data_IF_457521385476
#
_entry.id   IF_457521385476
#
_cell.length_a   1.000
_cell.length_b   1.000
_cell.length_c   1.000
_cell.angle_alpha   90.00
_cell.angle_beta   90.00
_cell.angle_gamma   90.00
#
_symmetry.space_group_name_H-M   'P 1'
#
loop_
_entity.id
_entity.type
_entity.pdbx_description
1 polymer ?
#
# COMPACT_ATOMS: atom_id res chain seq x y z
N UNK A 1 8.72 14.35 57.13
CA UNK A 1 7.68 14.60 56.32
C UNK A 1 7.27 14.12 54.87
N UNK A 2 6.93 12.58 54.97
CA UNK A 2 6.62 12.23 53.80
C UNK A 2 5.45 12.22 53.01
N UNK A 3 5.89 11.62 51.68
CA UNK A 3 5.10 11.55 50.21
C UNK A 3 3.90 11.04 50.08
N UNK A 4 2.98 11.35 50.05
CA UNK A 4 1.35 10.88 48.97
C UNK A 4 1.31 11.37 48.20
N UNK A 5 0.35 10.97 46.70
CA UNK A 5 -0.50 9.89 46.69
C UNK A 5 -0.67 9.21 45.36
N UNK A 6 -0.64 7.83 45.51
CA UNK A 6 -0.65 6.92 44.40
C UNK A 6 -2.28 6.78 44.57
N UNK A 7 -3.02 6.57 43.34
CA UNK A 7 -4.20 5.36 43.08
C UNK A 7 -3.97 4.48 42.19
N UNK A 8 -3.58 3.39 42.64
CA UNK A 8 -3.41 2.02 41.54
C UNK A 8 -5.22 1.85 41.29
N UNK A 9 -5.52 1.27 40.19
CA UNK A 9 -6.82 0.28 40.02
C UNK A 9 -6.82 -1.09 39.29
N UNK A 10 -6.30 -1.63 40.33
CA UNK A 10 -6.48 -3.23 39.82
C UNK A 10 -8.62 -3.39 39.84
N UNK A 11 -8.37 -3.99 38.30
CA UNK A 11 -9.47 -5.23 38.82
C UNK A 11 -9.17 -6.38 38.10
N UNK A 12 -9.13 -7.18 38.95
CA UNK A 12 -10.49 -7.81 39.89
C UNK A 12 -10.63 -8.96 38.59
N UNK A 13 -9.94 -10.66 39.15
CA UNK A 13 -10.70 -11.83 38.43
C UNK A 13 -11.77 -12.05 39.61
N UNK A 14 -13.33 -12.02 38.86
CA UNK A 14 -13.74 -13.01 39.56
C UNK A 14 -14.38 -13.70 38.45
N UNK A 15 -14.00 -15.05 38.93
CA UNK A 15 -14.69 -16.18 38.48
C UNK A 15 -16.08 -16.45 39.02
N UNK A 16 -17.34 -16.80 38.12
CA UNK A 16 -18.69 -17.05 38.22
C UNK A 16 -19.23 -18.10 37.14
N UNK A 17 -19.49 -19.07 37.29
CA UNK A 17 -19.89 -20.28 36.23
C UNK A 17 -21.31 -19.58 35.42
N UNK A 18 -20.61 -20.33 34.39
CA UNK A 18 -22.21 -20.58 33.18
C UNK A 18 -22.95 -19.64 32.42
N UNK A 19 -22.18 -19.33 31.69
CA UNK A 19 -23.15 -19.64 30.20
C UNK A 19 -22.28 -19.46 28.88
N UNK A 20 -22.67 -20.08 27.74
CA UNK A 20 -21.63 -20.08 26.44
C UNK A 20 -21.75 -19.27 25.82
N UNK A 21 -20.54 -18.26 26.07
CA UNK A 21 -20.21 -17.18 25.21
C UNK A 21 -19.06 -17.39 25.10
N UNK A 22 -19.14 -17.81 23.69
CA UNK A 22 -18.11 -17.75 22.66
C UNK A 22 -17.20 -16.68 22.03
N UNK A 23 -16.58 -15.85 23.36
CA UNK A 23 -15.26 -15.10 22.64
C UNK A 23 -14.59 -15.30 21.84
N UNK A 24 -15.59 -14.67 21.08
CA UNK A 24 -14.64 -14.64 18.94
C UNK A 24 -13.78 -13.45 19.92
N UNK A 25 -12.48 -13.86 19.89
CA UNK A 25 -11.38 -13.05 20.06
C UNK A 25 -11.28 -12.56 18.54
N UNK A 26 -11.78 -11.61 17.86
CA UNK A 26 -11.68 -10.47 17.20
C UNK A 26 -10.13 -10.61 16.49
N UNK A 27 -9.89 -11.24 15.91
CA UNK A 27 -8.27 -10.95 15.24
C UNK A 27 -8.23 -10.06 14.24
N UNK A 28 -7.46 -8.59 15.32
CA UNK A 28 -7.14 -7.48 14.90
C UNK A 28 -6.24 -7.36 14.12
N UNK A 29 -6.78 -7.16 12.63
CA UNK A 29 -5.79 -7.74 11.36
C UNK A 29 -4.36 -6.50 11.51
N UNK A 30 -3.57 -6.81 11.58
CA UNK A 30 -2.57 -6.18 11.23
C UNK A 30 -2.32 -5.12 9.82
N UNK A 31 -2.05 -4.13 9.77
CA UNK A 31 -1.74 -3.28 9.15
C UNK A 31 -0.12 -3.67 8.32
N UNK A 32 -0.19 -4.30 7.13
CA UNK A 32 0.84 -4.83 5.94
C UNK A 32 0.86 -3.25 5.10
N UNK A 33 2.36 -3.21 4.83
CA UNK A 33 2.98 -2.54 3.88
C UNK A 33 2.65 -2.63 2.26
N UNK A 34 1.52 -2.00 1.76
CA UNK A 34 1.31 -1.74 0.53
C UNK A 34 2.32 -1.41 -0.84
N UNK A 35 2.31 -1.96 -2.06
CA UNK A 35 3.30 -1.46 -3.21
C UNK A 35 2.42 -0.27 -3.64
N UNK A 36 2.94 0.54 -4.50
CA UNK A 36 2.33 1.59 -5.11
C UNK A 36 2.05 1.47 -6.73
N UNK A 37 0.93 0.55 -6.81
CA UNK A 37 0.82 0.19 -8.02
C UNK A 37 -0.58 1.34 -8.72
N UNK A 38 -0.96 0.76 -9.64
CA UNK A 38 -2.02 1.99 -10.26
C UNK A 38 -3.60 1.44 -10.29
N UNK A 39 -4.14 0.48 -9.25
CA UNK A 39 -4.78 0.22 -8.50
C UNK A 39 -5.28 0.61 -6.94
N UNK A 40 -4.22 0.93 -6.27
CA UNK A 40 -3.87 1.30 -5.12
C UNK A 40 -3.64 2.99 -5.32
N UNK A 41 -3.43 3.32 -6.17
CA UNK A 41 -3.39 4.56 -6.91
C UNK A 41 -4.98 5.13 -6.91
N UNK A 42 -5.50 4.67 -7.18
CA UNK A 42 -7.16 4.33 -8.25
C UNK A 42 -7.53 4.44 -7.12
N UNK A 43 -8.10 3.69 -6.19
CA UNK A 43 -8.66 3.65 -4.82
C UNK A 43 -8.37 5.12 -4.12
N UNK A 44 -6.87 5.43 -3.57
CA UNK A 44 -7.19 6.75 -2.86
C UNK A 44 -7.89 8.07 -3.92
N UNK A 45 -8.00 7.86 -5.14
CA UNK A 45 -7.96 8.74 -5.67
C UNK A 45 -9.37 9.01 -6.00
N UNK A 46 -10.49 7.82 -6.77
CA UNK A 46 -12.22 7.68 -6.36
C UNK A 46 -12.67 7.93 -5.28
N UNK A 47 -11.50 7.29 -3.96
CA UNK A 47 -12.66 7.76 -2.64
C UNK A 47 -12.20 9.33 -2.29
N UNK A 48 -11.73 9.98 -2.60
CA UNK A 48 -11.47 11.40 -2.54
C UNK A 48 -12.43 12.27 -3.70
N UNK A 49 -12.38 11.84 -4.42
CA UNK A 49 -13.23 12.51 -6.20
C UNK A 49 -14.59 12.63 -5.88
N UNK A 50 -15.41 11.62 -4.82
CA UNK A 50 -17.11 11.89 -4.80
C UNK A 50 -17.37 12.06 -3.86
N UNK A 51 -18.55 13.06 -3.01
CA UNK A 51 -18.64 13.42 -2.33
C UNK A 51 -19.53 12.55 -1.50
N UNK A 52 -20.02 11.29 -1.78
CA UNK A 52 -20.92 10.02 -1.56
C UNK A 52 -19.44 8.95 -0.91
N UNK A 53 -18.67 8.90 -1.46
CA UNK A 53 -17.00 8.57 -0.86
C UNK A 53 -16.77 8.51 0.64
N UNK A 54 -17.41 9.50 0.94
CA UNK A 54 -17.49 10.30 2.42
C UNK A 54 -18.20 9.82 3.54
N UNK A 55 -17.66 9.22 4.80
CA UNK A 55 -18.50 9.39 5.97
C UNK A 55 -19.15 10.20 6.14
N UNK A 56 -20.44 10.48 6.82
CA UNK A 56 -21.79 11.55 6.89
C UNK A 56 -20.47 12.75 7.54
N UNK A 57 -20.16 12.28 8.64
CA UNK A 57 -19.43 13.05 10.02
C UNK A 57 -18.12 13.97 9.26
N UNK A 58 -17.42 13.00 8.16
CA UNK A 58 -16.78 14.33 7.09
C UNK A 58 -17.02 15.22 6.70
N UNK A 59 -16.47 16.40 7.34
CA UNK A 59 -17.13 17.73 6.53
C UNK A 59 -15.93 18.47 5.79
N UNK A 60 -14.51 17.84 5.65
CA UNK A 60 -13.21 18.43 5.37
C UNK A 60 -13.35 17.25 3.30
N UNK A 61 -12.86 17.93 2.70
CA UNK A 61 -12.59 16.78 1.82
C UNK A 61 -11.21 17.47 1.02
N UNK A 62 -10.28 16.13 0.66
CA UNK A 62 -9.14 16.04 0.51
C UNK A 62 -8.92 16.18 -1.18
N UNK A 63 -8.04 17.03 -1.79
CA UNK A 63 -7.38 16.41 -2.90
C UNK A 63 -5.67 16.08 -2.68
N UNK A 64 -5.40 15.20 -3.59
CA UNK A 64 -4.61 14.21 -3.27
C UNK A 64 -3.43 14.99 -4.52
N UNK A 65 -2.01 15.06 -4.10
CA UNK A 65 -0.75 15.61 -4.67
C UNK A 65 0.31 14.46 -5.39
N UNK A 66 0.48 13.58 -3.95
CA UNK A 66 1.32 12.45 -3.58
C UNK A 66 0.96 11.40 -2.89
N UNK A 67 1.45 10.38 -2.90
CA UNK A 67 1.39 9.07 -1.93
C UNK A 67 2.26 8.95 -1.69
N UNK A 68 2.55 8.37 -0.27
CA UNK A 68 3.95 8.57 0.26
C UNK A 68 4.43 6.88 0.88
N UNK A 69 3.06 6.46 1.77
CA UNK A 69 3.49 5.11 1.77
C UNK A 69 1.58 4.59 2.24
N UNK A 70 1.47 3.50 1.78
CA UNK A 70 0.12 2.43 1.92
C UNK A 70 0.69 1.61 2.66
N UNK A 71 -0.49 1.46 2.93
CA UNK A 71 -0.68 0.00 4.29
C UNK A 71 -2.48 -0.28 4.26
N UNK A 72 -2.31 -1.80 3.86
CA UNK A 72 -3.61 -2.20 3.73
C UNK A 72 -4.01 -3.17 5.08
N UNK A 73 -5.29 -3.97 5.65
CA UNK A 73 -5.70 -4.82 6.18
C UNK A 73 -7.27 -5.12 5.97
N UNK A 74 -7.37 -6.23 6.47
CA UNK A 74 -8.95 -6.83 6.36
C UNK A 74 -9.49 -7.10 8.00
N UNK A 75 -10.61 -5.79 7.85
CA UNK A 75 -11.52 -5.71 9.13
C UNK A 75 -12.76 -5.99 8.76
N UNK A 76 -13.19 -7.56 8.83
CA UNK A 76 -14.45 -7.63 8.99
C UNK A 76 -14.90 -8.30 7.16
N UNK A 77 -13.63 -8.74 6.61
CA UNK A 77 -13.82 -9.03 5.53
C UNK A 77 -13.66 -7.73 4.35
N UNK A 78 -13.64 -6.93 4.80
CA UNK A 78 -13.85 -5.53 4.35
C UNK A 78 -12.39 -4.59 3.90
N UNK A 79 -11.67 -4.54 2.93
CA UNK A 79 -10.33 -3.82 2.62
C UNK A 79 -10.30 -2.77 3.28
N UNK A 80 -9.75 -2.65 4.39
CA UNK A 80 -9.54 -1.15 4.77
C UNK A 80 -8.07 -0.77 4.14
N UNK A 81 -7.78 0.85 3.63
CA UNK A 81 -6.46 0.87 3.69
C UNK A 81 -6.42 2.70 4.40
N UNK A 82 -4.95 2.43 4.75
CA UNK A 82 -4.15 3.37 5.14
C UNK A 82 -3.20 4.39 4.80
N UNK A 83 -3.33 5.52 3.81
CA UNK A 83 -2.62 5.96 2.82
C UNK A 83 -1.91 7.18 3.84
N UNK A 84 -0.60 7.59 3.56
CA UNK A 84 0.12 8.60 4.03
C UNK A 84 0.41 9.69 2.83
N UNK A 85 -0.44 10.52 2.24
CA UNK A 85 -0.35 11.34 1.54
C UNK A 85 -0.16 13.50 1.62
N UNK A 86 0.42 13.33 0.66
CA UNK A 86 0.44 14.71 0.38
C UNK A 86 -0.65 14.93 -0.57
N UNK A 87 -1.37 16.63 -0.05
CA UNK A 87 -2.38 17.15 -0.77
C UNK A 87 -3.08 18.22 0.14
N UNK A 88 -4.20 18.75 -0.22
CA UNK A 88 -4.65 20.34 0.21
C UNK A 88 -5.63 19.68 0.58
N UNK A 89 -6.66 20.40 2.05
CA UNK A 89 -8.28 19.86 2.12
C UNK A 89 -8.98 21.35 1.32
N UNK A 90 -9.78 21.15 1.05
CA UNK A 90 -10.83 21.96 0.01
C UNK A 90 -12.04 21.69 0.81
N UNK A 91 -12.82 23.26 0.87
CA UNK A 91 -14.44 23.11 0.55
C UNK A 91 -14.96 22.50 -0.18
N UNK A 92 -14.41 22.37 -1.91
CA UNK A 92 -14.82 21.72 -2.65
C UNK A 92 -14.57 20.61 -3.00
N UNK A 93 -15.21 19.61 -3.89
CA UNK A 93 -14.59 18.20 -4.23
C UNK A 93 -13.98 18.96 -6.14
N UNK A 94 -12.65 18.38 -5.82
CA UNK A 94 -12.53 18.28 -7.44
C UNK A 94 -12.22 16.88 -7.57
N UNK A 95 -13.03 17.24 -9.31
CA UNK A 95 -13.59 15.94 -9.88
C UNK A 95 -12.61 15.21 -10.40
N UNK A 96 -11.30 14.72 -9.99
CA UNK A 96 -9.58 14.03 -10.28
C UNK A 96 -9.75 13.55 -9.55
N UNK A 97 -9.75 14.11 -8.06
CA UNK A 97 -9.06 13.73 -6.43
C UNK A 97 -8.03 14.11 -6.18
N UNK A 98 -7.45 15.32 -7.73
CA UNK A 98 -5.75 15.36 -7.52
C UNK A 98 -6.38 17.29 -7.31
N UNK A 99 -4.99 17.63 -6.69
CA UNK A 99 -4.19 19.25 -6.34
C UNK A 99 -4.04 19.71 -7.32
N UNK A 100 -4.24 21.00 -7.59
CA UNK A 100 -4.39 21.89 -8.58
C UNK A 100 -3.00 22.88 -7.18
N UNK A 101 -1.61 22.48 -7.22
CA UNK A 101 -0.53 22.85 -6.38
C UNK A 101 -0.08 24.27 -6.22
N UNK A 102 -0.83 24.67 -7.07
CA UNK A 102 -0.48 26.84 -7.52
C UNK A 102 -1.79 27.21 -6.40
N UNK A 103 -2.68 26.21 -6.38
CA UNK A 103 -3.78 27.35 -5.89
C UNK A 103 -4.33 26.56 -3.94
N UNK A 104 -3.60 25.73 -3.91
CA UNK A 104 -3.41 25.02 -2.34
C UNK A 104 -2.36 24.89 -1.29
N UNK A 105 -2.75 24.67 -0.46
CA UNK A 105 -1.87 24.69 0.50
C UNK A 105 -1.56 23.16 1.12
N UNK A 106 -0.20 22.73 0.36
CA UNK A 106 -0.26 21.24 0.89
C UNK A 106 0.37 21.13 2.18
N UNK A 107 -0.33 20.18 2.82
CA UNK A 107 0.60 19.47 3.75
C UNK A 107 0.28 17.80 3.92
N UNK A 108 0.87 17.08 4.47
CA UNK A 108 0.33 15.52 4.51
C UNK A 108 -0.43 14.98 5.44
N UNK A 109 -1.12 14.28 4.88
CA UNK A 109 -2.33 13.91 5.67
C UNK A 109 -2.29 11.99 6.02
N UNK A 110 -3.29 11.98 6.60
CA UNK A 110 -3.16 10.24 6.78
C UNK A 110 -4.77 10.35 6.72
N UNK A 111 -4.79 9.73 5.24
CA UNK A 111 -6.31 9.00 4.63
C UNK A 111 -6.23 7.54 4.98
N UNK A 112 -7.58 7.44 5.65
CA UNK A 112 -8.25 5.85 5.88
C UNK A 112 -9.55 5.71 4.96
N UNK A 113 -9.22 4.55 4.19
CA UNK A 113 -10.28 4.23 3.84
C UNK A 113 -10.69 2.62 3.81
N UNK A 114 -11.87 2.62 3.38
CA UNK A 114 -12.45 1.39 3.56
C UNK A 114 -13.39 0.59 2.63
N UNK A 115 -13.13 -0.41 2.13
CA UNK A 115 -14.61 -0.78 1.11
C UNK A 115 -15.23 -1.18 1.69
N UNK A 116 -16.96 -0.06 0.79
CA UNK A 116 -18.04 0.00 1.23
C UNK A 116 -18.95 -1.50 1.15
N UNK A 117 -18.82 -2.75 0.32
CA UNK A 117 -18.94 -3.55 0.61
C UNK A 117 -18.12 -4.78 0.17
N UNK A 118 -18.01 -6.25 0.74
CA UNK A 118 -17.32 -6.93 0.50
C UNK A 118 -17.43 -6.81 -1.14
N UNK A 119 -16.31 -7.72 -2.13
CA UNK A 119 -16.09 -7.90 -3.65
C UNK A 119 -16.67 -6.22 -4.03
N UNK A 120 -16.78 -6.05 -4.02
CA UNK A 120 -16.65 -4.29 -4.54
C UNK A 120 -15.91 -3.20 -4.65
N UNK A 121 -15.71 -2.45 -5.83
CA UNK A 121 -14.10 -1.21 -5.40
C UNK A 121 -14.44 -0.33 -5.22
N UNK A 122 -15.81 -0.03 -4.32
CA UNK A 122 -16.11 1.30 -3.83
C UNK A 122 -15.80 1.38 -2.62
N UNK A 123 -14.94 2.39 -1.99
CA UNK A 123 -14.06 2.59 -1.04
C UNK A 123 -14.65 3.89 -0.57
N UNK A 124 -15.15 4.04 1.25
CA UNK A 124 -15.64 5.28 1.52
C UNK A 124 -13.85 6.06 2.24
N UNK A 125 -13.87 6.83 2.23
CA UNK A 125 -13.11 7.76 3.45
C UNK A 125 -13.93 7.71 4.84
N UNK A 126 -13.13 7.25 6.05
CA UNK A 126 -13.78 7.03 7.05
C UNK A 126 -12.83 8.38 7.78
N UNK A 127 -11.42 8.06 7.54
CA UNK A 127 -10.95 9.64 8.51
C UNK A 127 -9.83 10.39 7.68
N UNK A 128 -9.84 11.46 7.84
CA UNK A 128 -8.65 12.67 7.31
C UNK A 128 -8.14 13.14 8.50
N UNK A 129 -6.81 13.01 8.70
CA UNK A 129 -5.92 13.58 9.59
C UNK A 129 -5.27 13.88 9.34
N UNK A 130 -4.78 15.35 9.50
CA UNK A 130 -3.42 16.18 9.17
C UNK A 130 -2.22 15.24 9.97
N UNK A 131 -1.02 14.94 9.92
CA UNK A 131 0.05 14.72 10.18
C UNK A 131 0.68 15.59 11.61
N UNK A 132 1.18 15.42 12.29
CA UNK A 132 1.59 16.58 13.04
C UNK A 132 2.72 16.58 12.71
N UNK A 133 3.69 15.93 12.23
CA UNK A 133 5.38 16.05 12.15
C UNK A 133 4.78 16.56 10.01
N UNK A 134 5.19 17.32 9.74
CA UNK A 134 5.06 17.68 8.32
C UNK A 134 6.18 18.15 7.83
N UNK A 135 5.99 18.10 6.39
CA UNK A 135 7.14 17.72 5.83
C UNK A 135 7.42 19.65 4.86
N UNK A 136 8.70 19.83 4.65
CA UNK A 136 8.75 21.51 4.06
C UNK A 136 8.23 21.61 2.68
N UNK A 137 7.95 23.07 2.95
CA UNK A 137 7.15 23.21 1.34
C UNK A 137 8.29 22.37 -0.28
N UNK A 138 9.19 22.31 0.24
CA UNK A 138 10.21 21.90 -0.96
C UNK A 138 9.93 20.69 -1.20
N UNK A 139 9.44 19.86 -0.33
CA UNK A 139 9.35 18.35 -0.16
C UNK A 139 8.03 18.17 -0.53
N UNK A 140 6.93 18.88 -0.13
CA UNK A 140 5.86 19.26 -0.59
C UNK A 140 5.45 19.18 -2.14
N UNK A 141 6.02 19.97 -2.43
CA UNK A 141 6.46 20.38 -3.69
C UNK A 141 6.87 19.19 -4.94
N UNK A 142 7.47 18.24 -4.57
CA UNK A 142 8.15 17.35 -5.27
C UNK A 142 6.75 16.67 -6.50
N UNK A 143 7.38 16.37 -7.76
CA UNK A 143 6.49 15.66 -8.69
C UNK A 143 5.36 14.95 -8.01
N UNK A 144 4.45 14.94 -8.74
CA UNK A 144 3.17 13.96 -8.11
C UNK A 144 3.81 12.39 -8.89
N UNK A 145 3.08 11.62 -8.01
CA UNK A 145 3.27 9.95 -8.43
C UNK A 145 2.16 9.12 -8.31
N UNK A 146 0.55 10.35 -8.60
CA UNK A 146 -0.40 10.07 -9.12
C UNK A 146 -1.14 9.32 -10.30
N UNK A 147 0.10 9.79 -11.36
CA UNK A 147 -0.09 9.47 -12.77
C UNK A 147 0.93 7.84 -13.01
N UNK A 148 0.68 6.90 -12.12
CA UNK A 148 1.44 5.77 -12.51
C UNK A 148 1.38 5.75 -13.98
N UNK A 149 2.71 5.47 -14.27
CA UNK A 149 3.40 5.01 -15.59
C UNK A 149 3.91 3.48 -14.26
N UNK A 150 4.09 2.57 -15.55
CA UNK A 150 5.10 1.56 -14.81
C UNK A 150 6.32 1.79 -14.68
N UNK A 151 6.96 1.49 -13.93
CA UNK A 151 8.12 1.90 -13.76
C UNK A 151 9.02 1.44 -15.01
N UNK A 152 8.90 1.80 -16.36
CA UNK A 152 9.71 1.39 -17.34
C UNK A 152 11.10 0.95 -16.59
N UNK A 153 11.64 -0.28 -16.38
CA UNK A 153 12.95 -0.69 -16.52
C UNK A 153 13.79 0.04 -16.89
N UNK A 154 14.21 1.09 -16.27
CA UNK A 154 15.36 1.82 -16.59
C UNK A 154 16.48 1.33 -16.89
N UNK A 155 16.16 -0.64 -16.64
CA UNK A 155 17.98 -0.71 -17.11
C UNK A 155 18.18 -0.41 -18.59
N UNK A 156 18.86 0.21 -19.27
CA UNK A 156 19.68 0.49 -20.32
C UNK A 156 20.13 -0.58 -20.76
N UNK A 157 19.94 -1.27 -22.00
CA UNK A 157 20.40 -2.08 -22.97
C UNK A 157 21.67 -2.98 -22.36
N UNK A 158 21.35 -3.73 -21.74
CA UNK A 158 22.08 -4.75 -21.58
C UNK A 158 21.77 -5.98 -21.53
N UNK A 159 21.43 -6.63 -22.93
CA UNK A 159 21.11 -7.94 -22.52
C UNK A 159 20.39 -8.99 -20.90
N UNK A 160 19.41 -8.54 -21.10
CA UNK A 160 18.70 -9.53 -19.69
C UNK A 160 18.64 -11.20 -19.74
N UNK A 161 19.75 -11.92 -19.99
CA UNK A 161 19.74 -12.78 -19.94
C UNK A 161 18.85 -13.62 -18.20
N UNK A 162 17.86 -13.77 -18.37
CA UNK A 162 17.62 -14.57 -16.79
C UNK A 162 17.92 -15.76 -16.60
N UNK A 163 18.89 -15.54 -15.60
CA UNK A 163 19.81 -16.39 -14.86
C UNK A 163 19.36 -16.74 -13.55
N UNK A 164 18.72 -18.21 -13.31
CA UNK A 164 18.07 -18.68 -12.12
C UNK A 164 19.15 -19.52 -11.83
N UNK A 165 19.54 -19.36 -10.54
CA UNK A 165 20.51 -20.21 -9.74
C UNK A 165 19.73 -20.70 -8.70
N UNK A 166 19.79 -22.06 -8.29
CA UNK A 166 19.72 -22.37 -7.01
C UNK A 166 20.38 -23.98 -6.98
N UNK A 167 20.50 -23.75 -5.76
CA UNK A 167 21.52 -25.01 -4.83
C UNK A 167 20.78 -26.14 -4.40
N UNK A 168 21.27 -27.53 -4.82
CA UNK A 168 20.71 -28.90 -4.35
C UNK A 168 22.29 -29.31 -3.79
N UNK A 169 22.07 -28.96 -2.30
CA UNK A 169 23.38 -29.89 -1.63
C UNK A 169 24.55 -28.87 -1.97
N UNK A 170 25.94 -29.14 -2.06
CA UNK A 170 26.79 -28.72 -2.50
C UNK A 170 27.11 -28.30 -4.23
N UNK A 171 25.97 -28.92 -5.14
CA UNK A 171 26.00 -28.63 -6.56
C UNK A 171 24.88 -27.34 -6.82
N UNK A 172 25.61 -25.83 -7.46
CA UNK A 172 24.97 -25.03 -8.00
C UNK A 172 24.52 -25.27 -9.45
N UNK A 173 23.38 -25.39 -9.39
CA UNK A 173 23.01 -25.08 -11.03
C UNK A 173 22.39 -23.73 -11.65
N UNK A 174 22.97 -23.40 -12.87
CA UNK A 174 22.93 -21.70 -13.10
C UNK A 174 22.02 -22.23 -14.69
N UNK A 175 20.58 -22.21 -14.81
CA UNK A 175 20.06 -22.08 -15.87
C UNK A 175 20.07 -20.43 -16.41
N UNK A 176 20.14 -20.32 -17.80
CA UNK A 176 20.18 -19.26 -18.77
C UNK A 176 19.41 -19.27 -19.90
N UNK A 177 18.03 -18.70 -19.45
CA UNK A 177 17.07 -18.59 -20.83
C UNK A 177 17.66 -17.36 -21.53
N UNK A 178 17.77 -17.42 -22.74
CA UNK A 178 18.18 -16.34 -23.75
C UNK A 178 16.94 -16.37 -24.81
N UNK A 179 15.73 -15.16 -24.48
CA UNK A 179 14.90 -14.91 -25.64
C UNK A 179 15.50 -14.05 -27.05
N UNK A 180 15.32 -14.71 -27.49
CA UNK A 180 15.52 -14.15 -29.19
C UNK A 180 14.37 -13.92 -29.91
N UNK A 181 13.96 -12.59 -30.06
CA UNK A 181 12.80 -12.24 -30.43
C UNK A 181 12.75 -11.78 -31.94
N UNK A 182 12.04 -13.02 -32.46
CA UNK A 182 12.17 -13.86 -33.63
C UNK A 182 11.03 -12.76 -33.98
N UNK A 183 11.05 -11.91 -35.59
CA UNK A 183 10.49 -11.27 -36.31
C UNK A 183 9.96 -12.40 -37.14
N UNK A 184 8.86 -12.13 -37.69
CA UNK A 184 8.22 -13.30 -38.60
C UNK A 184 8.30 -15.05 -38.61
N UNK A 185 6.85 -15.57 -38.19
CA UNK A 185 6.57 -16.43 -38.65
C UNK A 185 6.98 -17.90 -38.87
N UNK A 186 7.20 -18.45 -37.88
CA UNK A 186 7.09 -19.94 -38.26
C UNK A 186 6.83 -20.72 -36.43
N UNK A 187 5.79 -21.86 -36.34
CA UNK A 187 5.84 -22.42 -34.98
C UNK A 187 7.23 -22.75 -34.57
N UNK A 188 7.94 -22.48 -33.18
CA UNK A 188 8.59 -23.46 -32.89
C UNK A 188 9.45 -22.90 -31.53
N UNK A 189 9.00 -22.97 -29.91
CA UNK A 189 9.42 -22.34 -29.38
C UNK A 189 10.91 -23.55 -28.94
N UNK A 190 11.92 -23.27 -29.08
CA UNK A 190 13.13 -23.80 -28.76
C UNK A 190 14.11 -23.32 -28.00
N UNK A 191 13.81 -23.63 -26.74
CA UNK A 191 14.40 -23.83 -25.49
C UNK A 191 15.46 -24.12 -25.74
N UNK A 192 16.58 -23.58 -25.46
CA UNK A 192 18.06 -24.48 -25.52
C UNK A 192 18.65 -24.57 -24.02
N UNK A 193 18.80 -25.83 -23.72
CA UNK A 193 19.34 -26.15 -22.29
C UNK A 193 20.65 -25.97 -22.49
N UNK A 194 21.74 -25.15 -22.03
CA UNK A 194 22.92 -25.35 -21.73
C UNK A 194 23.33 -26.00 -20.45
N UNK A 195 23.54 -26.81 -20.12
CA UNK A 195 24.40 -27.64 -18.77
C UNK A 195 25.68 -27.45 -18.19
N UNK A 196 26.32 -26.08 -17.72
CA UNK A 196 27.24 -26.45 -17.20
C UNK A 196 27.60 -26.62 -16.07
N UNK A 197 27.99 -27.51 -15.41
CA UNK A 197 28.56 -28.33 -13.88
C UNK A 197 29.29 -27.67 -13.41
N UNK A 198 30.44 -26.59 -12.73
CA UNK A 198 31.10 -26.54 -12.30
C UNK A 198 31.46 -27.19 -10.52
N UNK A 199 32.31 -28.10 -10.36
CA UNK A 199 32.76 -29.02 -9.49
C UNK A 199 33.73 -28.10 -8.21
N UNK A 200 33.61 -27.46 -7.56
CA UNK A 200 34.45 -27.43 -6.39
C UNK A 200 35.17 -28.43 -5.74
N UNK A 201 36.47 -28.60 -6.67
CA UNK A 201 37.38 -29.46 -5.49
C UNK A 201 37.49 -29.04 -4.27
N UNK A 202 37.94 -29.82 -3.08
CA UNK A 202 38.07 -29.38 -2.06
C UNK A 202 39.99 -28.13 -1.33
#
# INVERSE_FOLDING_TARGET
GYTEQGFDIQSASGSRDGETGQTTSGQVSVWTSQAMTEATIHIALDAVRYRNNYEKYIMTRLCLHRINLIRSRLVDDLESYLFSVDGCESAKITLTGRCDIYYCKLATYELKVTQKTVDKDVYIVQSIFKALTQKSMSELMQSTNLDYKDPVDTSSEENAALTAKWRIGTTTTTIRAIMSDGENGSNGDSITQSKSTCHSSP
#
